data_IF_378638968275
#
_entry.id   IF_378638968275
#
_cell.length_a   1.000
_cell.length_b   1.000
_cell.length_c   1.000
_cell.angle_alpha   90.00
_cell.angle_beta   90.00
_cell.angle_gamma   90.00
#
_symmetry.space_group_name_H-M   'P 1'
#
loop_
_entity.id
_entity.type
_entity.pdbx_description
1 polymer ?
#
# COMPACT_ATOMS: atom_id res chain seq x y z
N UNK A 1 1.89 24.64 -45.99
CA UNK A 1 2.23 25.31 -44.50
C UNK A 1 1.58 24.74 -43.35
N UNK A 2 2.68 23.68 -42.67
CA UNK A 2 2.84 22.87 -42.04
C UNK A 2 3.20 23.20 -40.79
N UNK A 3 1.88 23.60 -40.30
CA UNK A 3 2.12 24.10 -38.30
C UNK A 3 1.17 22.93 -38.22
N UNK A 4 1.97 21.98 -37.32
CA UNK A 4 1.60 21.05 -36.41
C UNK A 4 1.47 21.66 -35.20
N UNK A 5 0.26 21.92 -34.51
CA UNK A 5 -0.05 22.77 -33.48
C UNK A 5 1.04 21.83 -32.42
N UNK A 6 2.31 21.65 -32.05
CA UNK A 6 2.55 21.64 -30.74
C UNK A 6 2.00 21.47 -29.70
N UNK A 7 0.83 20.46 -29.13
CA UNK A 7 0.17 20.94 -27.75
C UNK A 7 1.20 21.54 -26.57
N UNK A 8 0.82 21.93 -26.10
CA UNK A 8 1.60 22.74 -24.86
C UNK A 8 0.78 22.43 -23.35
N UNK A 9 1.41 21.69 -22.58
CA UNK A 9 0.79 21.61 -21.65
C UNK A 9 1.64 22.27 -20.21
N UNK A 10 1.13 22.46 -18.92
CA UNK A 10 1.78 22.64 -17.59
C UNK A 10 0.75 22.52 -16.79
N UNK A 11 1.27 21.86 -15.75
CA UNK A 11 0.96 21.39 -14.09
C UNK A 11 1.62 22.12 -12.99
N UNK A 12 0.63 22.76 -12.89
CA UNK A 12 0.67 23.58 -11.26
C UNK A 12 0.59 22.83 -9.71
N UNK A 13 1.71 22.79 -8.93
CA UNK A 13 2.09 22.76 -8.10
C UNK A 13 2.88 23.64 -7.07
N UNK A 14 2.10 23.24 -5.63
CA UNK A 14 2.68 24.08 -5.08
C UNK A 14 4.52 24.44 -4.79
N UNK A 15 4.98 25.08 -4.46
CA UNK A 15 6.25 25.47 -4.26
C UNK A 15 6.90 24.66 -3.04
N UNK A 16 6.19 25.05 -2.17
CA UNK A 16 6.86 24.23 -0.79
C UNK A 16 5.35 23.92 -0.23
N UNK A 17 6.49 22.49 0.86
CA UNK A 17 5.86 21.38 1.51
C UNK A 17 6.50 20.24 2.31
N UNK A 18 5.96 20.30 3.10
CA UNK A 18 6.41 19.22 4.05
C UNK A 18 6.39 17.73 3.45
N UNK A 19 6.91 16.67 3.16
CA UNK A 19 6.22 15.59 2.58
C UNK A 19 7.07 14.28 3.87
N UNK A 20 6.74 13.11 3.64
CA UNK A 20 7.41 11.65 3.83
C UNK A 20 7.44 10.97 2.82
N UNK A 21 6.73 11.61 1.75
CA UNK A 21 6.70 10.39 0.35
C UNK A 21 5.71 9.85 0.43
N UNK A 22 4.83 9.42 1.08
CA UNK A 22 3.13 9.56 1.18
C UNK A 22 2.48 10.62 0.91
N UNK A 23 2.58 11.54 2.01
CA UNK A 23 1.45 12.58 2.33
C UNK A 23 2.34 13.95 2.05
N UNK A 24 2.32 15.01 2.10
CA UNK A 24 2.62 16.56 2.05
C UNK A 24 1.57 17.15 2.96
N UNK A 25 1.80 18.01 3.17
CA UNK A 25 1.57 19.31 4.40
C UNK A 25 2.20 20.30 4.14
N UNK A 26 1.76 21.61 5.42
CA UNK A 26 2.18 22.89 5.91
C UNK A 26 2.52 23.02 3.90
N UNK A 27 1.46 23.35 3.50
CA UNK A 27 1.25 23.80 1.63
C UNK A 27 1.65 25.23 1.98
N UNK A 28 2.40 25.98 1.39
CA UNK A 28 2.95 27.41 1.51
C UNK A 28 3.25 28.01 -0.04
N UNK A 29 3.72 28.86 -0.14
CA UNK A 29 4.09 29.33 -1.65
C UNK A 29 3.69 29.58 -2.38
N UNK A 30 4.14 30.24 -3.69
CA UNK A 30 3.01 30.49 -4.94
C UNK A 30 3.39 29.02 -5.60
N UNK A 31 1.94 28.90 -6.44
CA UNK A 31 2.22 27.45 -7.44
C UNK A 31 3.52 28.10 -8.11
N UNK A 32 4.16 26.50 -8.38
CA UNK A 32 4.96 26.91 -9.55
C UNK A 32 4.30 25.40 -10.67
N UNK A 33 4.77 26.27 -12.09
CA UNK A 33 4.01 25.78 -13.49
C UNK A 33 5.62 24.92 -13.70
N UNK A 34 5.28 23.71 -14.32
CA UNK A 34 6.28 22.92 -14.60
C UNK A 34 5.66 22.17 -15.75
N UNK A 35 6.46 22.50 -17.58
CA UNK A 35 6.14 22.10 -18.49
C UNK A 35 5.56 20.62 -18.69
N UNK A 36 4.93 20.46 -19.45
CA UNK A 36 5.00 18.30 -20.27
C UNK A 36 6.77 18.72 -20.91
N UNK A 37 6.84 17.48 -20.60
CA UNK A 37 8.32 16.62 -21.07
C UNK A 37 8.14 16.76 -22.58
N UNK A 38 6.65 16.13 -23.13
CA UNK A 38 6.10 15.57 -24.28
C UNK A 38 5.06 15.44 -24.12
N UNK A 39 3.87 15.29 -25.14
CA UNK A 39 3.03 15.28 -25.95
C UNK A 39 2.79 14.20 -26.75
N UNK A 40 1.52 13.28 -26.88
CA UNK A 40 1.52 11.94 -28.18
C UNK A 40 0.10 12.11 -27.86
N UNK A 41 -0.51 12.77 -29.21
CA UNK A 41 -1.67 11.75 -29.60
C UNK A 41 -2.44 11.17 -30.00
N UNK A 42 -3.03 10.03 -29.59
CA UNK A 42 -3.26 8.73 -29.74
C UNK A 42 -4.69 8.09 -30.00
N UNK A 43 -5.92 8.32 -31.26
CA UNK A 43 -6.73 7.98 -30.99
C UNK A 43 -7.83 9.25 -30.73
N UNK A 44 -7.70 10.33 -30.22
CA UNK A 44 -7.99 11.88 -29.91
C UNK A 44 -7.92 11.74 -28.25
N UNK A 45 -7.12 10.90 -27.90
CA UNK A 45 -6.37 11.36 -26.20
C UNK A 45 -5.22 11.93 -26.05
N UNK A 46 -4.43 12.36 -25.58
CA UNK A 46 -3.66 13.22 -25.57
C UNK A 46 -2.55 12.31 -24.16
N UNK A 47 -1.67 12.14 -24.24
CA UNK A 47 -0.96 11.80 -23.32
C UNK A 47 0.31 12.50 -23.17
N UNK A 48 0.22 12.68 -21.66
CA UNK A 48 1.13 14.35 -21.50
C UNK A 48 1.85 14.12 -20.05
N UNK A 49 3.33 13.69 -20.63
CA UNK A 49 3.94 13.50 -19.51
C UNK A 49 4.83 14.85 -18.70
N UNK A 50 4.93 14.42 -17.32
CA UNK A 50 5.62 15.84 -16.57
C UNK A 50 6.70 14.93 -15.73
N UNK A 51 7.42 15.76 -15.41
CA UNK A 51 9.02 15.16 -14.23
C UNK A 51 8.38 15.08 -13.20
N UNK A 52 8.24 13.45 -12.74
CA UNK A 52 8.24 13.05 -11.08
C UNK A 52 9.34 13.68 -9.99
N UNK A 53 9.03 14.51 -9.66
CA UNK A 53 10.29 15.28 -8.42
C UNK A 53 10.84 13.86 -7.43
N UNK A 54 10.13 13.32 -7.18
CA UNK A 54 10.71 11.79 -6.29
C UNK A 54 10.99 10.79 -7.23
N UNK A 55 11.20 10.45 -8.35
CA UNK A 55 11.04 9.58 -9.56
C UNK A 55 11.38 10.34 -10.85
N UNK A 56 12.58 10.77 -11.02
CA UNK A 56 12.88 11.29 -12.05
C UNK A 56 13.01 11.04 -13.78
N UNK A 57 13.08 9.47 -13.27
CA UNK A 57 13.27 8.15 -14.20
C UNK A 57 12.44 7.70 -14.54
N UNK A 58 10.86 7.85 -13.79
CA UNK A 58 9.80 7.27 -14.07
C UNK A 58 8.87 8.78 -14.18
N UNK A 59 8.51 9.41 -15.40
CA UNK A 59 7.57 10.77 -15.60
C UNK A 59 5.87 10.20 -15.19
N UNK A 60 5.46 11.31 -14.48
CA UNK A 60 4.11 11.20 -14.36
C UNK A 60 3.04 11.17 -16.03
N UNK A 61 2.42 10.65 -16.21
CA UNK A 61 1.48 10.41 -17.42
C UNK A 61 0.69 10.11 -17.19
N UNK A 62 -0.22 11.54 -17.65
CA UNK A 62 -1.24 11.89 -17.48
C UNK A 62 -2.14 11.79 -18.87
N UNK A 63 -3.16 11.34 -18.85
CA UNK A 63 -4.07 10.85 -20.43
C UNK A 63 -5.47 11.90 -20.28
N UNK A 64 -5.80 12.64 -21.49
CA UNK A 64 -6.20 13.65 -21.78
C UNK A 64 -7.39 13.14 -22.79
N UNK A 65 -8.97 12.57 -22.52
CA UNK A 65 -9.42 12.78 -23.46
C UNK A 65 -10.74 13.59 -23.89
N UNK A 66 -10.75 14.92 -24.89
CA UNK A 66 -11.75 15.51 -24.86
C UNK A 66 -13.25 15.00 -24.98
N UNK A 67 -14.01 15.02 -24.86
CA UNK A 67 -15.41 14.71 -24.70
C UNK A 67 -16.29 15.79 -25.51
N UNK A 68 -16.95 17.22 -25.19
CA UNK A 68 -16.94 17.92 -25.96
C UNK A 68 -15.92 19.34 -25.35
N UNK A 69 -16.75 20.53 -25.73
CA UNK A 69 -16.11 21.75 -25.77
C UNK A 69 -15.83 22.02 -24.53
N UNK A 70 -16.91 21.52 -23.49
CA UNK A 70 -17.36 21.99 -22.07
C UNK A 70 -16.38 20.81 -21.47
N UNK A 71 -16.25 19.30 -21.64
CA UNK A 71 -15.37 18.65 -21.13
C UNK A 71 -14.33 17.47 -21.67
N UNK A 72 -13.54 17.35 -20.73
CA UNK A 72 -12.95 16.05 -21.08
C UNK A 72 -12.28 15.18 -19.97
N UNK A 73 -12.43 13.71 -20.05
CA UNK A 73 -11.60 12.62 -19.63
C UNK A 73 -10.67 12.92 -18.88
N UNK A 74 -10.11 12.61 -17.66
CA UNK A 74 -8.87 12.90 -17.39
C UNK A 74 -7.98 11.51 -15.92
N UNK A 75 -7.42 10.78 -16.81
CA UNK A 75 -6.84 9.77 -15.90
C UNK A 75 -5.29 9.93 -15.86
N UNK A 76 -4.71 8.97 -15.06
CA UNK A 76 -3.54 8.46 -14.80
C UNK A 76 -3.22 7.42 -15.96
N UNK A 77 -2.28 7.41 -16.41
CA UNK A 77 -1.76 6.10 -17.73
C UNK A 77 -1.40 4.94 -16.56
N UNK A 78 -1.09 5.21 -15.51
CA UNK A 78 -0.86 3.96 -14.70
C UNK A 78 -1.07 3.90 -13.54
N UNK A 79 -2.39 4.44 -12.97
CA UNK A 79 -3.18 4.18 -11.71
C UNK A 79 -4.52 4.02 -11.99
N UNK A 80 -5.09 2.79 -11.36
CA UNK A 80 -5.80 2.01 -11.25
C UNK A 80 -7.10 3.02 -11.00
N UNK A 81 -7.26 4.26 -11.35
CA UNK A 81 -8.71 5.10 -10.71
C UNK A 81 -9.22 5.21 -12.21
N UNK A 82 -10.74 5.25 -12.15
CA UNK A 82 -11.79 5.45 -13.46
C UNK A 82 -11.19 6.89 -13.97
N UNK A 83 -11.31 7.59 -15.00
CA UNK A 83 -11.09 8.52 -15.37
C UNK A 83 -12.03 9.82 -14.54
N UNK A 84 -11.46 10.97 -14.52
CA UNK A 84 -12.46 11.85 -14.40
C UNK A 84 -12.76 13.27 -15.45
N UNK A 85 -14.24 13.39 -15.12
CA UNK A 85 -14.78 13.91 -15.43
C UNK A 85 -14.63 15.33 -15.68
N UNK A 86 -13.21 15.99 -16.06
CA UNK A 86 -12.66 17.15 -15.85
C UNK A 86 -14.29 18.44 -16.69
N UNK A 87 -14.48 19.37 -16.24
CA UNK A 87 -14.94 20.58 -16.55
C UNK A 87 -14.06 21.74 -17.67
N UNK A 88 -14.11 21.92 -18.44
CA UNK A 88 -13.35 23.36 -19.12
C UNK A 88 -13.78 24.09 -18.41
N UNK A 89 -12.80 24.90 -17.57
CA UNK A 89 -12.88 26.27 -17.05
C UNK A 89 -12.79 27.61 -17.88
N UNK A 90 -13.28 28.40 -17.46
CA UNK A 90 -13.14 29.81 -18.23
C UNK A 90 -11.78 30.30 -18.05
N UNK A 91 -11.19 31.23 -18.95
CA UNK A 91 -9.85 31.81 -19.16
C UNK A 91 -9.41 32.29 -18.37
N UNK A 92 -10.50 33.31 -17.69
CA UNK A 92 -10.38 34.65 -16.50
C UNK A 92 -10.40 33.66 -14.87
N UNK A 93 -10.43 32.38 -14.30
CA UNK A 93 -10.76 31.86 -13.26
C UNK A 93 -9.89 32.07 -12.70
N UNK A 94 -9.83 32.00 -11.50
CA UNK A 94 -8.56 32.19 -10.04
C UNK A 94 -8.68 30.26 -10.25
N UNK A 95 -7.15 30.00 -10.30
CA UNK A 95 -6.98 28.46 -10.58
C UNK A 95 -6.98 28.20 -9.50
N UNK A 96 -8.53 26.80 -9.10
CA UNK A 96 -8.53 26.08 -7.65
C UNK A 96 -7.52 25.58 -7.02
N UNK A 97 -6.03 25.97 -7.03
CA UNK A 97 -4.74 25.24 -6.28
C UNK A 97 -3.96 26.68 -5.91
N UNK A 98 -4.63 27.54 -5.59
CA UNK A 98 -3.96 28.89 -5.08
C UNK A 98 -4.48 28.88 -3.44
N UNK A 99 -5.76 28.30 -2.89
CA UNK A 99 -6.10 28.23 -1.39
C UNK A 99 -6.44 26.92 -0.65
N UNK A 100 -4.69 26.82 -1.00
CA UNK A 100 -4.11 25.42 -0.10
C UNK A 100 -4.69 25.77 1.47
N UNK A 101 -5.18 24.86 2.18
CA UNK A 101 -5.25 25.00 3.94
C UNK A 101 -3.84 24.40 4.08
N UNK A 102 -3.11 25.83 4.89
CA UNK A 102 -1.86 25.23 5.60
C UNK A 102 -1.76 24.25 6.58
N UNK A 103 -3.23 23.56 7.01
CA UNK A 103 -3.70 22.96 8.50
C UNK A 103 -3.65 21.79 7.86
N UNK A 104 -4.09 21.50 6.47
CA UNK A 104 -4.22 20.18 6.12
C UNK A 104 -3.06 19.54 5.73
N UNK A 105 -3.28 17.91 5.37
CA UNK A 105 -2.54 16.85 4.89
C UNK A 105 -2.97 16.68 3.44
N UNK A 106 -2.21 16.47 2.90
CA UNK A 106 -2.73 15.93 1.64
C UNK A 106 -2.23 14.45 1.11
N UNK A 107 -2.80 13.65 0.61
CA UNK A 107 -1.98 12.42 -0.09
C UNK A 107 -1.22 12.90 -1.58
N UNK A 108 -0.58 12.23 -1.46
CA UNK A 108 0.29 11.70 -3.21
C UNK A 108 -0.56 10.79 -3.57
N UNK A 109 -1.26 10.67 -4.20
CA UNK A 109 -1.37 9.14 -5.05
C UNK A 109 -0.60 8.80 -5.86
N UNK A 110 0.23 7.58 -5.06
CA UNK A 110 1.86 7.18 -5.89
C UNK A 110 1.19 5.78 -6.03
N UNK A 111 1.16 5.81 -7.53
CA UNK A 111 0.62 4.69 -7.78
C UNK A 111 1.95 3.13 -7.43
N UNK A 112 1.85 2.58 -7.22
CA UNK A 112 2.63 1.32 -6.90
C UNK A 112 2.20 0.10 -7.39
N UNK A 113 2.21 -0.47 -8.78
CA UNK A 113 2.07 -1.80 -8.96
C UNK A 113 2.34 -2.85 -8.12
N UNK A 114 1.49 -3.50 -8.14
CA UNK A 114 1.64 -5.10 -7.25
C UNK A 114 2.63 -5.74 -8.01
N UNK A 115 3.50 -6.73 -7.35
CA UNK A 115 4.55 -7.85 -7.32
C UNK A 115 3.68 -9.05 -8.01
N UNK A 116 3.54 -9.44 -8.81
CA UNK A 116 2.69 -10.88 -9.10
C UNK A 116 3.26 -12.25 -8.46
N UNK A 117 4.70 -11.73 -8.19
CA UNK A 117 5.44 -12.98 -7.87
C UNK A 117 5.37 -13.39 -6.56
N UNK A 118 5.39 -12.05 -5.47
CA UNK A 118 4.71 -12.10 -3.97
C UNK A 118 3.20 -12.43 -3.81
N UNK A 119 2.36 -11.83 -4.67
CA UNK A 119 1.27 -12.78 -4.76
C UNK A 119 1.07 -14.33 -4.65
N UNK A 120 1.42 -14.22 -5.46
CA UNK A 120 1.70 -16.18 -6.08
C UNK A 120 2.36 -16.75 -5.01
N UNK A 121 3.27 -16.35 -4.21
CA UNK A 121 3.91 -17.24 -2.76
C UNK A 121 2.92 -16.63 -1.87
N UNK A 122 1.97 -15.59 -1.82
CA UNK A 122 1.28 -15.46 -0.47
C UNK A 122 -0.35 -16.32 -1.04
N UNK A 123 -0.43 -16.34 -2.07
CA UNK A 123 -2.15 -17.29 -2.63
C UNK A 123 -1.42 -18.84 -2.57
N UNK A 124 -0.11 -19.40 -2.38
CA UNK A 124 0.21 -20.66 -2.55
C UNK A 124 -0.07 -21.46 -0.71
N UNK A 125 0.97 -19.92 -0.42
CA UNK A 125 0.68 -20.43 1.28
C UNK A 125 -0.64 -20.37 1.55
N UNK A 126 -1.46 -19.63 1.95
CA UNK A 126 -2.89 -19.96 2.06
C UNK A 126 -3.52 -20.58 1.55
N UNK A 127 -3.60 -21.34 0.53
CA UNK A 127 -4.22 -22.23 -0.23
C UNK A 127 -3.41 -23.72 0.83
N UNK A 128 -1.98 -24.13 1.34
CA UNK A 128 -1.88 -25.05 2.24
C UNK A 128 -2.43 -24.53 3.79
N UNK A 129 -2.80 -23.53 4.25
CA UNK A 129 -3.51 -23.48 5.54
C UNK A 129 -5.04 -23.95 5.27
N UNK A 130 -5.65 -23.58 4.64
CA UNK A 130 -6.90 -24.71 4.63
C UNK A 130 -7.28 -26.03 4.68
N UNK A 131 -6.04 -26.81 4.75
CA UNK A 131 -5.62 -28.03 4.83
C UNK A 131 -4.75 -28.40 5.96
N UNK A 132 -4.49 -27.35 6.53
CA UNK A 132 -3.48 -27.88 7.60
C UNK A 132 -3.60 -28.62 8.57
N UNK A 133 -5.26 -28.48 9.19
CA UNK A 133 -5.66 -28.86 10.50
C UNK A 133 -5.89 -30.83 10.67
N UNK A 134 -5.89 -31.05 8.68
CA UNK A 134 -5.40 -32.68 8.56
C UNK A 134 -4.64 -33.06 8.23
N UNK A 135 -3.10 -32.36 8.56
CA UNK A 135 -1.66 -32.45 8.06
C UNK A 135 -1.61 -33.70 9.56
N UNK A 136 -0.98 -34.41 9.40
CA UNK A 136 -0.24 -35.45 9.93
C UNK A 136 1.54 -35.07 10.48
N UNK A 137 2.58 -35.14 11.03
CA UNK A 137 3.75 -35.26 11.93
C UNK A 137 4.66 -34.25 10.60
N UNK A 138 4.53 -35.64 9.31
CA UNK A 138 4.84 -35.05 8.14
C UNK A 138 4.63 -34.20 7.12
N UNK A 139 3.15 -33.96 7.00
CA UNK A 139 3.01 -32.76 6.68
C UNK A 139 2.82 -31.25 6.80
N UNK A 140 3.13 -31.68 8.54
CA UNK A 140 3.40 -30.68 9.26
C UNK A 140 5.05 -29.78 9.14
N UNK A 141 5.91 -31.00 8.49
CA UNK A 141 7.40 -30.78 8.80
C UNK A 141 7.01 -30.59 7.01
N UNK A 142 6.97 -30.73 6.15
CA UNK A 142 7.16 -30.20 4.73
C UNK A 142 6.23 -29.31 4.78
N UNK A 143 5.06 -28.74 5.38
CA UNK A 143 4.39 -27.38 5.27
C UNK A 143 5.37 -26.24 5.98
N UNK A 144 6.33 -26.55 7.01
CA UNK A 144 7.47 -26.05 7.48
C UNK A 144 8.50 -25.53 6.41
N UNK A 145 9.14 -26.78 5.88
CA UNK A 145 9.79 -26.77 4.80
C UNK A 145 10.04 -25.67 3.35
N UNK A 146 8.62 -25.67 3.41
CA UNK A 146 7.82 -24.74 2.02
C UNK A 146 7.74 -23.16 2.06
N UNK A 147 7.24 -23.12 3.90
CA UNK A 147 7.30 -22.18 4.67
C UNK A 147 8.47 -20.92 4.81
N UNK A 148 9.56 -22.07 4.84
CA UNK A 148 10.98 -21.43 4.70
C UNK A 148 11.74 -20.82 3.02
N UNK A 149 11.26 -21.67 2.40
CA UNK A 149 11.56 -21.49 0.80
C UNK A 149 10.66 -20.13 0.55
N UNK A 150 9.55 -20.04 0.79
CA UNK A 150 8.38 -18.72 0.38
C UNK A 150 9.35 -18.06 1.28
N UNK A 151 9.79 -17.53 2.69
CA UNK A 151 10.10 -16.66 3.39
C UNK A 151 11.80 -16.52 2.80
N UNK A 152 12.44 -17.25 2.41
CA UNK A 152 13.72 -16.96 1.56
C UNK A 152 13.46 -16.24 0.20
N UNK A 153 12.63 -16.65 -0.85
CA UNK A 153 12.15 -15.40 -1.74
C UNK A 153 11.23 -14.46 -1.24
N UNK A 154 10.60 -14.15 -0.66
CA UNK A 154 10.07 -12.75 0.12
C UNK A 154 11.23 -12.00 0.47
N UNK A 155 12.66 -12.61 1.27
CA UNK A 155 13.40 -11.91 1.18
C UNK A 155 14.36 -10.94 0.22
N UNK A 156 14.50 -12.01 -0.53
CA UNK A 156 15.41 -11.56 -1.69
C UNK A 156 14.52 -10.62 -2.41
N UNK A 157 13.04 -10.45 -2.61
CA UNK A 157 12.42 -9.46 -3.50
C UNK A 157 12.55 -8.87 -2.40
N UNK A 158 12.62 -8.29 -1.40
CA UNK A 158 12.43 -7.20 -0.44
C UNK A 158 14.05 -6.64 -0.54
N UNK A 159 15.23 -7.48 -0.26
CA UNK A 159 16.27 -7.20 -1.01
C UNK A 159 16.52 -6.32 -2.37
N UNK A 160 15.99 -6.97 -3.13
CA UNK A 160 15.97 -6.24 -4.58
C UNK A 160 15.03 -5.08 -4.58
N UNK A 161 14.66 -4.78 -4.02
CA UNK A 161 13.05 -3.55 -3.61
C UNK A 161 12.26 -3.79 -4.41
N UNK A 162 11.59 -5.02 -4.71
CA UNK A 162 10.58 -5.29 -5.72
C UNK A 162 9.37 -5.00 -5.21
N UNK A 163 9.31 -4.77 -4.24
CA UNK A 163 8.23 -4.98 -3.14
C UNK A 163 7.76 -3.00 -2.79
N UNK A 164 6.71 -3.26 -3.58
CA UNK A 164 6.68 -1.46 -3.68
C UNK A 164 5.18 -1.26 -3.01
N UNK A 165 3.66 -2.00 -3.54
CA UNK A 165 3.10 -1.48 -2.98
C UNK A 165 2.45 -2.00 -1.57
N UNK A 166 1.34 -1.21 -0.68
CA UNK A 166 0.88 -1.96 0.48
C UNK A 166 0.65 -2.87 0.39
N UNK A 167 0.00 -3.61 -0.88
CA UNK A 167 -0.54 -5.04 -1.08
C UNK A 167 0.92 -6.68 -1.03
N UNK A 168 1.71 -5.39 -1.47
CA UNK A 168 3.17 -6.66 -1.73
C UNK A 168 3.76 -6.43 -0.19
N UNK A 169 3.77 -6.05 0.45
CA UNK A 169 4.35 -5.42 1.87
C UNK A 169 2.74 -6.57 2.87
N UNK A 170 1.97 -6.07 2.82
CA UNK A 170 0.74 -6.95 3.35
C UNK A 170 0.89 -8.73 2.89
N UNK A 171 1.09 -9.08 2.08
CA UNK A 171 1.29 -10.57 1.72
C UNK A 171 2.47 -10.83 2.03
N UNK A 172 3.80 -10.16 1.57
CA UNK A 172 5.20 -10.72 2.64
C UNK A 172 4.79 -10.62 3.94
N UNK A 173 4.26 -9.59 4.74
CA UNK A 173 3.82 -9.91 6.04
C UNK A 173 3.16 -11.20 6.68
N UNK A 174 2.43 -11.77 5.68
CA UNK A 174 1.70 -12.90 6.15
C UNK A 174 3.02 -14.23 5.78
N UNK A 175 3.71 -14.20 5.09
CA UNK A 175 4.75 -15.08 4.70
C UNK A 175 5.44 -15.09 6.38
N UNK A 176 6.04 -13.54 6.29
CA UNK A 176 7.03 -13.76 7.43
C UNK A 176 6.37 -13.66 8.50
N UNK A 177 4.84 -14.12 8.92
CA UNK A 177 4.29 -14.22 10.30
C UNK A 177 4.04 -16.02 10.41
N UNK A 178 4.69 -16.65 9.21
CA UNK A 178 4.65 -18.35 9.53
C UNK A 178 6.05 -18.53 9.97
N UNK A 179 7.07 -17.72 10.21
CA UNK A 179 8.51 -17.85 10.85
C UNK A 179 8.19 -18.44 11.84
N UNK A 180 9.40 -19.07 12.40
CA UNK A 180 10.10 -19.92 13.57
C UNK A 180 11.02 -19.13 14.36
N UNK A 181 11.41 -17.94 14.47
CA UNK A 181 11.83 -17.22 15.34
C UNK A 181 11.14 -15.95 15.68
N UNK A 182 11.47 -15.18 16.92
CA UNK A 182 11.41 -13.77 16.64
C UNK A 182 11.04 -12.76 15.72
N UNK A 183 12.56 -13.22 15.28
CA UNK A 183 13.01 -12.08 14.26
C UNK A 183 12.23 -11.69 13.56
N UNK A 184 11.30 -13.24 13.12
CA UNK A 184 10.45 -13.28 11.84
C UNK A 184 9.38 -12.97 11.74
N UNK A 185 8.68 -12.73 13.21
CA UNK A 185 7.52 -12.24 13.83
C UNK A 185 7.61 -10.74 13.73
N UNK A 186 8.65 -10.26 14.65
CA UNK A 186 9.24 -8.69 14.12
C UNK A 186 9.05 -7.67 13.22
N UNK A 187 9.99 -9.31 12.16
CA UNK A 187 10.07 -8.49 10.69
C UNK A 187 8.63 -8.52 9.90
N UNK A 188 7.52 -9.25 10.04
CA UNK A 188 5.85 -9.83 9.66
C UNK A 188 5.37 -8.06 9.76
N UNK A 189 5.77 -7.70 11.56
CA UNK A 189 5.07 -6.92 12.30
C UNK A 189 5.70 -5.37 11.09
N UNK A 190 6.77 -5.39 11.17
CA UNK A 190 7.54 -4.29 10.40
C UNK A 190 7.18 -3.94 9.04
N UNK A 191 6.27 -5.32 8.04
CA UNK A 191 6.28 -5.29 7.16
C UNK A 191 4.56 -4.92 6.94
N UNK A 192 4.11 -5.34 8.03
CA UNK A 192 2.38 -5.01 7.91
C UNK A 192 2.61 -3.38 8.32
N UNK A 193 3.04 -2.66 9.38
CA UNK A 193 3.06 -1.43 9.49
C UNK A 193 3.22 -0.72 7.80
N UNK A 194 4.13 -0.67 7.32
CA UNK A 194 4.32 -0.40 6.07
C UNK A 194 3.31 -0.49 4.80
N UNK A 195 2.33 -1.75 4.86
CA UNK A 195 1.53 -1.89 4.32
C UNK A 195 0.50 -1.00 4.57
N UNK A 196 0.08 -0.84 6.01
CA UNK A 196 -0.68 0.22 6.11
C UNK A 196 -0.45 1.56 6.21
N UNK A 197 1.21 2.05 6.54
CA UNK A 197 1.33 3.21 6.18
C UNK A 197 0.75 3.72 4.11
N UNK A 198 1.05 2.43 3.27
CA UNK A 198 0.88 2.01 2.24
C UNK A 198 -0.91 2.12 1.49
N UNK A 199 -1.97 2.57 2.77
CA UNK A 199 -2.87 2.54 2.38
C UNK A 199 -3.93 1.45 2.19
N UNK A 200 -3.07 -0.23 2.76
CA UNK A 200 -3.74 -1.29 2.70
C UNK A 200 -4.21 -1.71 3.94
N UNK A 201 -5.51 -1.49 4.14
CA UNK A 201 -6.22 -1.17 5.62
C UNK A 201 -6.54 -3.07 6.06
N UNK A 202 -6.35 -3.99 4.85
CA UNK A 202 -6.41 -5.17 5.84
C UNK A 202 -5.35 -5.95 6.40
N UNK A 203 -3.74 -4.60 6.77
CA UNK A 203 -2.67 -5.31 7.20
C UNK A 203 -3.20 -5.09 8.35
N UNK A 204 -4.37 -4.48 9.47
CA UNK A 204 -4.76 -4.43 10.71
C UNK A 204 -4.67 -5.56 11.60
N UNK A 205 -4.78 -6.38 11.03
CA UNK A 205 -4.97 -7.99 11.95
C UNK A 205 -3.54 -8.43 11.68
N UNK A 206 -2.80 -8.58 10.87
CA UNK A 206 -1.34 -9.50 10.91
C UNK A 206 -0.47 -8.37 11.02
N UNK A 207 -0.75 -7.01 11.71
CA UNK A 207 0.09 -5.88 12.09
C UNK A 207 0.53 -6.53 13.89
N UNK A 208 -1.46 -6.64 14.11
CA UNK A 208 -1.35 -7.26 15.36
C UNK A 208 -1.16 -8.76 16.05
N UNK A 209 -1.27 -9.50 14.78
CA UNK A 209 -0.90 -11.02 15.19
C UNK A 209 0.29 -11.11 15.53
N UNK A 210 1.09 -10.31 14.33
CA UNK A 210 2.84 -10.74 14.49
C UNK A 210 3.82 -9.96 15.88
N UNK A 211 2.98 -8.82 15.97
CA UNK A 211 3.42 -8.35 17.57
C UNK A 211 2.94 -9.31 18.81
N UNK A 212 1.81 -9.93 18.94
CA UNK A 212 1.20 -10.88 19.69
C UNK A 212 2.42 -12.02 20.02
N UNK A 213 2.43 -12.41 18.62
CA UNK A 213 3.50 -13.99 18.00
C UNK A 213 5.11 -13.29 18.84
N UNK A 214 5.68 -11.95 18.55
CA UNK A 214 7.20 -11.50 18.41
C UNK A 214 7.03 -11.97 20.51
N UNK A 215 6.10 -11.08 21.27
CA UNK A 215 5.52 -10.86 22.60
C UNK A 215 5.62 -12.92 23.14
N UNK A 216 4.63 -13.26 22.71
CA UNK A 216 4.82 -14.59 23.25
C UNK A 216 5.87 -15.99 23.38
N UNK A 217 6.97 -15.63 21.90
CA UNK A 217 8.12 -16.05 21.46
C UNK A 217 9.44 -15.40 22.21
N UNK A 218 8.93 -14.06 22.77
CA UNK A 218 10.10 -13.82 23.91
C UNK A 218 9.62 -13.48 25.54
N UNK A 219 8.56 -14.78 25.68
CA UNK A 219 7.95 -14.83 26.91
C UNK A 219 7.24 -14.01 27.74
N UNK A 220 6.46 -12.79 27.01
CA UNK A 220 5.48 -12.02 27.26
C UNK A 220 4.30 -12.05 26.60
N UNK A 221 3.57 -11.74 27.86
CA UNK A 221 2.07 -11.53 27.35
C UNK A 221 1.34 -11.23 26.30
N UNK A 222 1.04 -11.26 24.98
CA UNK A 222 0.31 -10.53 24.33
C UNK A 222 -0.69 -9.54 24.65
N UNK A 223 -0.68 -8.56 23.29
CA UNK A 223 -1.59 -7.03 24.57
C UNK A 223 -2.92 -6.96 22.92
N UNK A 224 -3.28 -7.99 22.39
CA UNK A 224 -4.29 -7.70 21.14
C UNK A 224 -4.91 -8.58 21.43
N UNK A 225 -4.72 -10.36 22.01
CA UNK A 225 -4.96 -11.65 22.15
C UNK A 225 -6.04 -12.14 20.70
N UNK A 226 -4.65 -12.15 20.03
CA UNK A 226 -4.57 -13.01 18.20
C UNK A 226 -4.27 -14.33 18.60
N UNK A 227 -3.60 -15.11 19.48
CA UNK A 227 -3.29 -15.79 19.69
C UNK A 227 -3.15 -16.86 20.56
N UNK A 228 -4.50 -18.20 19.86
CA UNK A 228 -4.90 -19.70 20.87
C UNK A 228 -3.81 -20.15 20.62
N UNK A 229 -4.12 -21.22 21.74
CA UNK A 229 -4.03 -22.58 21.29
C UNK A 229 -5.17 -23.26 21.25
N UNK A 230 -4.76 -24.03 19.93
CA UNK A 230 -5.57 -25.06 19.67
C UNK A 230 -5.13 -26.85 20.16
N UNK A 231 -6.05 -27.24 20.69
CA UNK A 231 -5.82 -28.62 21.19
C UNK A 231 -7.04 -29.85 20.58
N UNK A 232 -6.80 -30.58 20.19
CA UNK A 232 -8.18 -31.52 19.65
C UNK A 232 -8.95 -31.43 20.38
N UNK A 233 -10.37 -31.84 19.92
CA UNK A 233 -11.62 -31.67 20.47
C UNK A 233 -11.64 -31.18 21.65
N UNK A 234 -10.98 -30.23 22.06
CA UNK A 234 -11.19 -29.15 22.84
C UNK A 234 -10.85 -27.50 22.33
N UNK A 235 -12.33 -26.38 23.30
CA UNK A 235 -12.40 -25.08 23.02
C UNK A 235 -10.47 -24.65 22.49
N UNK A 236 -10.61 -23.71 21.57
CA UNK A 236 -9.22 -22.64 21.19
C UNK A 236 -8.81 -22.16 22.53
N UNK A 237 -7.93 -22.14 23.63
CA UNK A 237 -7.48 -21.63 24.38
C UNK A 237 -6.51 -20.31 24.30
N UNK A 238 -6.98 -18.80 24.49
CA UNK A 238 -6.37 -17.70 24.40
C UNK A 238 -4.48 -18.16 25.06
N UNK A 239 -3.63 -17.65 24.50
CA UNK A 239 -2.73 -17.17 25.00
C UNK A 239 -2.55 -16.74 26.00
N UNK A 240 -1.40 -16.57 27.12
CA UNK A 240 -0.93 -15.34 28.11
C UNK A 240 -1.69 -13.99 27.41
N UNK A 241 -2.20 -13.53 28.11
CA UNK A 241 -2.83 -11.99 27.56
C UNK A 241 -3.16 -11.27 28.33
N UNK A 242 -2.56 -9.97 28.17
CA UNK A 242 -2.64 -9.08 29.10
C UNK A 242 -3.62 -7.52 28.53
N UNK A 243 -4.50 -7.68 29.56
CA UNK A 243 -5.63 -6.90 28.83
C UNK A 243 -5.66 -4.93 29.40
N UNK A 244 -4.77 -5.13 30.12
CA UNK A 244 -4.36 -3.97 31.10
C UNK A 244 -3.12 -2.47 30.28
N UNK A 245 -3.31 -3.45 28.82
CA UNK A 245 -1.79 -2.78 28.31
C UNK A 245 -2.76 -1.78 27.17
N UNK A 246 -3.54 -2.61 25.87
CA UNK A 246 -4.49 -2.16 25.25
C UNK A 246 -6.08 -1.98 25.74
N UNK A 247 -6.79 -1.06 26.28
CA UNK A 247 -8.17 -0.55 26.38
C UNK A 247 -8.88 -1.39 25.42
N UNK A 248 -10.00 -1.62 25.94
CA UNK A 248 -11.22 -2.23 24.76
C UNK A 248 -11.57 -1.39 23.75
N UNK A 249 -11.64 0.18 23.86
CA UNK A 249 -12.16 0.94 23.22
C UNK A 249 -10.89 1.08 21.88
N UNK A 250 -9.40 1.28 22.64
CA UNK A 250 -8.29 1.14 21.62
C UNK A 250 -8.80 -0.24 20.14
N UNK A 251 -8.75 -1.49 20.90
CA UNK A 251 -8.96 -2.93 19.88
C UNK A 251 -10.36 -2.54 18.91
N UNK A 252 -11.16 -1.84 19.37
CA UNK A 252 -12.09 -1.55 18.71
C UNK A 252 -12.39 -0.81 17.47
N UNK A 253 -11.22 0.57 18.02
CA UNK A 253 -10.91 1.44 16.69
C UNK A 253 -9.99 0.80 16.27
N UNK A 254 -8.92 -0.13 16.18
CA UNK A 254 -7.88 -0.64 15.44
C UNK A 254 -8.67 -1.59 14.25
N UNK A 255 -9.89 -2.23 15.03
CA UNK A 255 -10.90 -3.19 13.68
C UNK A 255 -10.29 -4.52 13.85
N UNK A 256 -9.34 -4.69 14.96
CA UNK A 256 -8.93 -6.05 15.19
C UNK A 256 -10.19 -6.99 15.80
N UNK A 257 -10.84 -7.78 15.39
CA UNK A 257 -11.90 -8.69 15.89
C UNK A 257 -11.23 -9.95 16.43
N UNK A 258 -11.82 -9.48 18.14
CA UNK A 258 -11.31 -11.44 18.45
C UNK A 258 -11.92 -12.64 17.78
N UNK A 259 -11.05 -13.47 17.37
CA UNK A 259 -11.86 -14.40 16.59
C UNK A 259 -12.34 -15.11 18.19
N UNK A 260 -13.49 -15.58 17.43
CA UNK A 260 -14.55 -16.28 18.68
C UNK A 260 -14.49 -17.45 18.11
#
# INVERSE_FOLDING_TARGET
>A
MTKEEAWSASLLAPSEYLTDGEDFWQVSGPAVSRRSLWIEEQEGTLAIAFEDPGDPDNPDIIELSPVDQTKGEFSFKLLPFEPFTMLRAPSEGKCAFEDWDSNARYSHLRFRPSNREIASIFDEDQRERSDAASLDDQGLHLLALRDRERRNRAKSLLREGQLKSGRDFYFAAFIFQHGEEPSDYLQAHALAMVALARGEPSARWIAAASLDRFLLATNQPQIFGTQFQVEDKKPSLRLPYDPDVISPHVLEALGVQKSH
#
